data_IF_973044544603
#
_entry.id   IF_973044544603
#
_cell.length_a   1.000
_cell.length_b   1.000
_cell.length_c   1.000
_cell.angle_alpha   90.00
_cell.angle_beta   90.00
_cell.angle_gamma   90.00
#
_symmetry.space_group_name_H-M   'P 1'
#
loop_
_entity.id
_entity.type
_entity.pdbx_description
1 polymer ?
#
# COMPACT_ATOMS: atom_id res chain seq x y z
N UNK A 1 -33.06 3.73 -14.17
CA UNK A 1 -32.15 3.48 -14.81
C UNK A 1 -32.10 4.16 -16.00
N UNK A 2 -33.26 4.82 -16.67
CA UNK A 2 -33.44 5.59 -17.86
C UNK A 2 -32.69 7.06 -17.78
N UNK A 3 -32.73 7.85 -17.19
CA UNK A 3 -32.05 8.65 -16.94
C UNK A 3 -30.30 8.58 -16.40
N UNK A 4 -29.61 7.49 -15.65
CA UNK A 4 -28.54 7.27 -15.62
C UNK A 4 -27.38 7.20 -17.07
N UNK A 5 -28.47 6.24 -17.85
CA UNK A 5 -28.26 5.80 -19.16
C UNK A 5 -28.21 7.48 -19.62
N UNK A 6 -28.61 7.82 -20.34
CA UNK A 6 -29.06 9.27 -20.46
C UNK A 6 -28.05 9.68 -20.04
N UNK A 7 -27.65 10.19 -18.90
CA UNK A 7 -26.49 10.83 -18.38
C UNK A 7 -25.16 10.73 -18.83
N UNK A 8 -24.90 9.32 -19.36
CA UNK A 8 -23.64 8.48 -19.70
C UNK A 8 -23.76 9.08 -21.47
N UNK A 9 -24.59 8.70 -21.80
CA UNK A 9 -24.66 9.34 -23.75
C UNK A 9 -24.54 10.82 -24.01
N UNK A 10 -24.92 11.44 -22.67
CA UNK A 10 -24.49 12.95 -22.81
C UNK A 10 -23.45 13.59 -22.60
N UNK A 11 -23.21 12.44 -21.65
CA UNK A 11 -21.04 12.77 -21.48
C UNK A 11 -20.33 12.06 -22.31
N UNK A 12 -20.80 10.81 -23.33
CA UNK A 12 -20.31 10.38 -24.12
C UNK A 12 -20.43 11.54 -25.63
N UNK A 13 -21.76 12.23 -25.78
CA UNK A 13 -21.76 13.31 -26.83
C UNK A 13 -20.92 14.71 -26.81
N UNK A 14 -20.64 15.26 -25.75
CA UNK A 14 -20.49 16.55 -25.35
C UNK A 14 -18.98 16.21 -25.27
N UNK A 15 -17.99 16.21 -26.24
CA UNK A 15 -16.94 15.56 -26.87
C UNK A 15 -15.90 16.91 -26.67
N UNK A 16 -15.81 17.89 -25.80
CA UNK A 16 -15.11 18.60 -24.85
C UNK A 16 -14.56 18.37 -23.67
N UNK A 17 -13.94 17.03 -23.90
CA UNK A 17 -12.72 16.14 -23.01
C UNK A 17 -11.34 16.57 -23.76
N UNK A 18 -10.35 17.49 -23.59
CA UNK A 18 -9.22 17.52 -23.63
C UNK A 18 -8.34 16.00 -23.62
N UNK A 19 -8.49 14.68 -24.22
CA UNK A 19 -7.97 14.35 -24.53
C UNK A 19 -7.99 13.49 -23.39
N UNK A 20 -8.64 12.21 -22.32
CA UNK A 20 -8.06 11.97 -21.41
C UNK A 20 -8.83 12.60 -19.76
N UNK A 21 -8.98 14.36 -20.03
CA UNK A 21 -9.61 15.17 -18.86
C UNK A 21 -10.80 16.13 -19.24
N UNK A 22 -10.93 16.44 -17.81
CA UNK A 22 -12.33 17.09 -18.03
C UNK A 22 -13.21 16.55 -17.55
N UNK A 23 -15.03 16.82 -17.92
CA UNK A 23 -16.54 16.04 -17.51
C UNK A 23 -16.31 15.72 -16.11
N UNK A 24 -15.78 16.87 -15.45
CA UNK A 24 -16.12 16.93 -14.06
C UNK A 24 -17.71 17.54 -14.00
N UNK A 25 -18.65 18.25 -14.38
CA UNK A 25 -20.35 18.76 -14.20
C UNK A 25 -20.63 17.24 -14.60
N UNK A 26 -20.21 16.83 -15.62
CA UNK A 26 -21.01 14.96 -16.30
C UNK A 26 -21.12 14.12 -15.22
N UNK A 27 -19.77 13.76 -14.64
CA UNK A 27 -19.39 12.84 -13.57
C UNK A 27 -19.89 13.35 -12.37
N UNK A 28 -20.32 14.76 -11.91
CA UNK A 28 -21.07 14.99 -10.71
C UNK A 28 -22.80 14.46 -10.81
N UNK A 29 -22.85 14.87 -12.24
CA UNK A 29 -24.53 14.60 -12.44
C UNK A 29 -24.68 13.30 -12.67
N UNK A 30 -24.13 12.13 -12.75
CA UNK A 30 -24.38 11.02 -12.87
C UNK A 30 -24.02 10.63 -11.39
N UNK A 31 -23.30 10.50 -10.68
CA UNK A 31 -22.70 10.05 -8.98
C UNK A 31 -23.72 10.97 -8.34
N UNK A 32 -24.28 12.25 -8.69
CA UNK A 32 -25.29 12.94 -7.81
C UNK A 32 -26.33 12.28 -7.96
N UNK A 33 -27.12 11.60 -9.17
CA UNK A 33 -28.24 10.82 -9.02
C UNK A 33 -28.31 9.64 -8.84
N UNK A 34 -27.48 8.69 -8.49
CA UNK A 34 -26.82 7.61 -7.81
C UNK A 34 -27.08 7.67 -6.65
N UNK A 35 -26.08 8.33 -6.00
CA UNK A 35 -26.14 9.02 -4.80
C UNK A 35 -26.90 9.15 -4.04
N UNK A 36 -28.17 9.45 -4.86
CA UNK A 36 -29.14 10.53 -4.43
C UNK A 36 -29.99 9.44 -3.88
N UNK A 37 -29.96 8.50 -5.21
CA UNK A 37 -31.31 6.66 -4.97
C UNK A 37 -30.65 5.87 -3.81
N UNK A 38 -29.22 6.12 -3.58
CA UNK A 38 -28.81 5.22 -2.51
C UNK A 38 -28.78 5.96 -1.72
N UNK A 39 -29.21 7.10 -1.21
CA UNK A 39 -29.75 8.06 0.03
C UNK A 39 -31.10 7.53 0.74
N UNK A 40 -31.48 7.17 -0.43
CA UNK A 40 -33.62 7.12 -0.04
C UNK A 40 -33.40 5.41 -0.27
N UNK A 41 -32.37 4.87 -0.67
CA UNK A 41 -32.54 3.07 -0.36
C UNK A 41 -32.40 2.67 0.90
N UNK A 42 -32.56 1.78 1.84
CA UNK A 42 -32.03 1.33 2.82
C UNK A 42 -30.95 0.52 2.07
N UNK A 43 -29.74 0.78 3.05
CA UNK A 43 -28.31 0.12 3.13
C UNK A 43 -28.62 -1.32 3.65
N UNK A 44 -27.99 -2.53 3.14
CA UNK A 44 -27.51 -3.51 3.84
C UNK A 44 -27.24 -3.45 5.32
N UNK A 45 -26.94 -3.98 6.34
CA UNK A 45 -26.27 -4.16 7.77
C UNK A 45 -25.29 -3.79 7.25
N UNK A 46 -23.98 -2.99 7.63
CA UNK A 46 -22.46 -3.00 7.22
C UNK A 46 -21.77 -4.07 8.81
N UNK A 47 -21.37 -5.11 8.45
CA UNK A 47 -20.56 -5.83 9.61
C UNK A 47 -18.92 -5.60 8.89
N UNK A 48 -18.86 -4.77 9.91
CA UNK A 48 -16.99 -4.56 9.94
C UNK A 48 -16.33 -6.07 10.54
N UNK A 49 -15.63 -6.41 9.79
CA UNK A 49 -14.62 -7.37 9.69
C UNK A 49 -13.96 -7.05 11.23
N UNK A 50 -13.89 -7.66 12.01
CA UNK A 50 -13.65 -7.51 13.51
C UNK A 50 -12.37 -8.46 13.66
N UNK A 51 -10.83 -8.60 14.78
CA UNK A 51 -10.20 -9.52 14.93
C UNK A 51 -10.72 -10.02 16.47
N UNK A 52 -10.86 -11.16 16.67
CA UNK A 52 -11.75 -12.54 16.90
C UNK A 52 -10.28 -13.30 17.72
N UNK A 53 -11.33 -14.04 18.60
CA UNK A 53 -10.60 -15.33 19.12
C UNK A 53 -10.35 -16.21 18.34
N UNK A 54 -11.38 -17.22 17.86
CA UNK A 54 -11.96 -18.11 17.12
C UNK A 54 -11.10 -18.09 15.91
N UNK A 55 -10.74 -17.00 15.05
CA UNK A 55 -9.81 -16.94 13.84
C UNK A 55 -8.94 -16.79 14.27
N UNK A 56 -8.23 -15.97 15.14
CA UNK A 56 -6.72 -15.98 15.35
C UNK A 56 -6.21 -17.55 15.70
N UNK A 57 -7.35 -18.55 16.51
CA UNK A 57 -7.05 -20.00 16.62
C UNK A 57 -7.02 -20.98 15.53
N UNK A 58 -7.90 -20.50 15.05
CA UNK A 58 -7.78 -21.37 13.89
C UNK A 58 -6.89 -21.39 12.91
N UNK A 59 -6.50 -19.75 12.75
CA UNK A 59 -4.92 -20.11 11.64
C UNK A 59 -4.17 -20.13 12.35
N UNK A 60 -4.00 -20.08 13.92
CA UNK A 60 -2.92 -20.36 14.83
C UNK A 60 -2.48 -22.24 14.40
N UNK A 61 -3.71 -23.24 14.30
CA UNK A 61 -3.88 -24.47 14.54
C UNK A 61 -3.24 -24.89 12.88
N UNK A 62 -3.98 -24.14 12.14
CA UNK A 62 -3.75 -24.82 10.45
C UNK A 62 -2.06 -24.30 10.20
N UNK A 63 -1.71 -23.48 10.61
CA UNK A 63 0.13 -23.04 11.29
C UNK A 63 0.54 -23.90 12.01
N UNK A 64 0.20 -24.35 13.03
CA UNK A 64 0.87 -25.30 13.55
C UNK A 64 1.01 -26.66 13.21
N UNK A 65 -0.22 -27.37 11.59
CA UNK A 65 -0.34 -28.14 10.88
C UNK A 65 0.53 -28.16 9.65
N UNK A 66 0.59 -26.74 9.12
CA UNK A 66 1.64 -26.61 7.83
C UNK A 66 3.17 -27.05 9.00
N UNK A 67 3.34 -25.90 9.79
CA UNK A 67 4.77 -26.59 10.31
C UNK A 67 5.05 -27.92 10.93
N UNK A 68 3.96 -28.76 10.87
CA UNK A 68 3.98 -29.95 11.13
C UNK A 68 4.80 -30.92 9.91
N UNK A 69 4.35 -30.64 8.66
CA UNK A 69 4.15 -31.14 7.60
C UNK A 69 5.31 -30.30 6.87
N UNK A 70 6.30 -29.77 7.34
CA UNK A 70 7.48 -28.72 7.24
C UNK A 70 7.10 -27.64 5.94
N UNK A 71 5.81 -27.48 5.79
CA UNK A 71 5.74 -26.84 4.76
C UNK A 71 5.89 -24.70 5.90
N UNK A 72 7.06 -24.71 6.10
CA UNK A 72 7.34 -23.76 7.31
C UNK A 72 6.55 -21.88 6.54
N UNK A 73 7.03 -21.75 5.33
CA UNK A 73 6.46 -20.45 4.51
C UNK A 73 4.73 -20.15 4.92
N UNK A 74 4.05 -21.18 4.42
CA UNK A 74 2.73 -21.46 4.60
C UNK A 74 2.36 -21.23 6.33
N UNK A 75 2.99 -21.94 7.33
CA UNK A 75 2.89 -21.89 8.41
C UNK A 75 3.03 -20.30 8.63
N UNK A 76 4.53 -19.71 8.22
CA UNK A 76 4.98 -18.09 8.66
C UNK A 76 3.22 -17.17 8.68
N UNK A 77 2.57 -17.70 6.85
CA UNK A 77 1.82 -16.69 6.67
C UNK A 77 0.41 -16.52 7.60
N UNK A 78 0.31 -18.57 8.54
CA UNK A 78 -0.70 -18.53 9.04
C UNK A 78 -0.93 -17.66 10.04
N UNK A 79 0.33 -17.98 10.85
CA UNK A 79 0.73 -17.24 11.92
C UNK A 79 0.60 -15.82 11.88
N UNK A 80 0.77 -15.00 11.10
CA UNK A 80 0.87 -13.92 10.46
C UNK A 80 -0.85 -13.68 10.28
N UNK A 81 -1.52 -14.19 10.16
CA UNK A 81 -3.19 -14.30 9.94
C UNK A 81 -3.89 -14.24 11.32
N UNK A 82 -2.89 -15.09 12.06
CA UNK A 82 -2.99 -15.57 13.66
C UNK A 82 -3.04 -13.67 14.22
N UNK A 83 -1.70 -13.56 14.15
CA UNK A 83 -1.39 -12.13 14.82
C UNK A 83 -2.45 -11.36 14.64
N UNK A 84 -2.64 -11.09 12.82
CA UNK A 84 -3.98 -10.18 12.73
C UNK A 84 -5.23 -10.60 13.13
N UNK A 85 -5.47 -11.56 13.38
CA UNK A 85 -6.83 -11.39 13.85
C UNK A 85 -7.19 -11.44 15.78
N UNK A 86 -6.10 -11.54 16.34
CA UNK A 86 -5.67 -11.70 17.82
C UNK A 86 -5.90 -10.33 18.19
N UNK A 87 -7.18 -10.20 19.38
CA UNK A 87 -7.73 -9.60 20.26
C UNK A 87 -7.49 -9.63 21.56
N UNK A 88 -6.39 -10.51 22.16
CA UNK A 88 -5.62 -10.12 23.29
C UNK A 88 -4.42 -10.48 22.98
N UNK A 89 -3.25 -10.06 24.21
CA UNK A 89 -2.21 -10.29 24.30
C UNK A 89 -1.65 -11.36 24.41
N UNK A 90 -2.71 -12.46 24.99
CA UNK A 90 -2.07 -13.83 25.30
C UNK A 90 -2.06 -14.64 24.00
N UNK A 91 -3.31 -14.33 22.96
CA UNK A 91 -3.26 -14.76 21.65
C UNK A 91 -2.30 -14.35 20.60
N UNK A 92 -1.95 -13.05 20.83
CA UNK A 92 -0.67 -11.88 19.79
C UNK A 92 0.45 -12.92 20.58
N UNK A 93 1.19 -13.36 21.74
CA UNK A 93 2.27 -13.78 21.98
C UNK A 93 2.20 -15.37 21.79
N UNK A 94 1.14 -15.84 21.84
CA UNK A 94 1.06 -17.48 21.13
C UNK A 94 1.27 -17.47 19.79
N UNK A 95 0.63 -16.63 19.02
CA UNK A 95 1.06 -16.43 17.86
C UNK A 95 2.58 -16.03 17.30
N UNK A 96 2.85 -15.29 17.80
CA UNK A 96 4.37 -14.59 17.90
C UNK A 96 5.10 -16.05 17.95
N UNK A 97 4.99 -16.27 19.31
CA UNK A 97 6.18 -17.89 19.95
C UNK A 97 6.42 -18.78 18.45
N UNK A 98 4.85 -18.88 18.10
CA UNK A 98 4.67 -19.87 17.11
C UNK A 98 5.26 -19.73 16.15
N UNK A 99 5.34 -18.48 15.48
CA UNK A 99 5.40 -17.80 14.15
C UNK A 99 7.98 -17.98 14.20
N UNK A 100 7.81 -17.27 15.35
CA UNK A 100 9.30 -17.67 15.44
C UNK A 100 9.79 -18.91 14.97
N UNK A 101 9.48 -20.20 15.44
CA UNK A 101 9.68 -21.62 15.37
C UNK A 101 9.62 -21.76 13.87
N UNK A 102 8.77 -20.94 13.02
CA UNK A 102 9.04 -21.55 11.69
C UNK A 102 10.23 -20.63 10.95
N UNK A 103 10.26 -19.15 11.85
CA UNK A 103 11.24 -18.21 11.15
C UNK A 103 12.68 -18.99 11.58
N UNK A 104 12.96 -19.46 12.68
CA UNK A 104 14.36 -20.45 13.56
C UNK A 104 14.44 -21.71 12.18
N UNK A 105 13.52 -22.43 11.55
CA UNK A 105 13.67 -23.63 10.98
C UNK A 105 13.91 -23.07 9.51
N UNK A 106 13.72 -21.71 8.99
CA UNK A 106 14.00 -20.80 7.96
C UNK A 106 15.46 -20.48 7.62
N UNK A 107 15.91 -20.24 8.90
CA UNK A 107 17.02 -19.19 9.32
C UNK A 107 17.00 -18.17 9.01
N UNK A 108 15.65 -17.74 9.24
CA UNK A 108 15.45 -16.21 9.45
C UNK A 108 15.60 -15.82 10.72
N UNK A 109 17.01 -15.92 11.50
CA UNK A 109 16.89 -15.57 12.72
C UNK A 109 16.54 -14.40 13.48
N UNK A 110 17.11 -13.18 12.27
CA UNK A 110 16.54 -11.50 12.48
C UNK A 110 15.41 -12.09 13.02
N UNK A 111 14.17 -12.32 12.10
CA UNK A 111 13.13 -12.03 12.20
C UNK A 111 12.51 -12.69 13.23
N UNK A 112 13.11 -14.34 13.49
CA UNK A 112 12.80 -14.95 14.95
C UNK A 112 13.33 -14.19 16.14
N UNK A 113 14.09 -13.63 16.30
CA UNK A 113 14.74 -12.78 17.43
C UNK A 113 13.61 -12.14 17.52
N UNK A 114 13.09 -11.07 16.73
CA UNK A 114 11.95 -9.83 16.33
C UNK A 114 10.47 -10.42 17.15
N UNK A 115 9.92 -11.72 16.97
CA UNK A 115 9.03 -12.92 16.83
C UNK A 115 8.92 -13.04 18.84
N UNK A 116 10.06 -13.62 18.77
CA UNK A 116 10.81 -14.11 20.71
C UNK A 116 10.76 -12.78 21.50
N UNK A 117 11.10 -11.84 21.17
CA UNK A 117 11.34 -10.16 22.12
C UNK A 117 9.38 -9.64 22.34
N UNK A 118 9.04 -10.25 20.94
CA UNK A 118 7.38 -9.69 20.78
C UNK A 118 6.81 -10.72 21.91
N UNK A 119 6.91 -11.61 22.12
CA UNK A 119 6.17 -12.93 23.03
C UNK A 119 6.34 -12.68 24.24
N UNK A 120 7.34 -12.62 24.27
CA UNK A 120 8.19 -12.12 25.65
C UNK A 120 7.67 -11.04 26.53
N UNK A 121 7.35 -9.75 25.85
CA UNK A 121 6.93 -8.63 25.86
C UNK A 121 5.11 -8.59 26.62
N UNK A 122 4.88 -9.75 25.94
CA UNK A 122 3.43 -9.62 25.78
C UNK A 122 2.74 -11.10 27.18
N UNK A 123 1.64 -11.23 27.10
CA UNK A 123 1.71 -12.22 28.15
C UNK A 123 1.43 -13.52 27.82
N UNK A 124 2.78 -14.37 27.26
CA UNK A 124 3.51 -15.57 27.09
C UNK A 124 3.29 -16.61 28.49
N UNK A 125 3.05 -17.47 28.23
CA UNK A 125 2.65 -18.39 29.80
C UNK A 125 4.29 -18.24 30.68
N UNK A 126 4.46 -17.82 31.60
CA UNK A 126 5.28 -18.21 32.25
C UNK A 126 6.49 -19.38 31.96
N UNK A 127 5.71 -20.62 32.11
CA UNK A 127 6.40 -21.90 32.19
C UNK A 127 6.61 -22.18 30.77
N UNK A 128 6.61 -21.27 29.81
CA UNK A 128 6.69 -21.88 28.23
C UNK A 128 7.67 -20.77 27.93
N UNK A 129 8.34 -19.49 28.97
CA UNK A 129 9.18 -18.59 28.31
C UNK A 129 10.08 -18.83 28.72
N UNK A 130 10.75 -19.81 28.91
CA UNK A 130 12.25 -20.53 29.09
C UNK A 130 12.65 -21.38 27.84
N UNK A 131 11.90 -21.92 27.59
CA UNK A 131 11.61 -22.54 25.73
C UNK A 131 12.14 -21.93 24.72
N UNK A 132 11.17 -20.35 25.00
CA UNK A 132 10.93 -19.78 23.80
C UNK A 132 12.54 -18.64 23.91
N UNK A 133 13.08 -18.54 25.10
CA UNK A 133 14.37 -17.89 25.59
C UNK A 133 15.44 -18.44 24.49
N UNK A 134 15.68 -20.29 25.04
CA UNK A 134 16.33 -21.43 24.62
C UNK A 134 16.72 -20.41 22.96
N UNK A 135 14.94 -20.45 22.60
CA UNK A 135 15.11 -20.06 21.55
C UNK A 135 15.68 -18.94 20.91
N UNK A 136 15.53 -17.88 21.37
CA UNK A 136 16.19 -16.79 20.91
C UNK A 136 17.35 -16.77 20.89
N UNK A 137 18.33 -17.53 22.24
CA UNK A 137 19.73 -17.65 22.35
C UNK A 137 19.91 -18.15 21.12
N UNK A 138 19.69 -19.79 20.88
CA UNK A 138 20.48 -19.99 19.94
C UNK A 138 20.15 -19.14 18.39
N UNK A 139 19.30 -18.52 18.27
CA UNK A 139 18.86 -17.89 16.78
C UNK A 139 19.78 -17.08 16.73
N UNK A 140 20.34 -15.91 18.14
CA UNK A 140 21.13 -15.33 18.50
C UNK A 140 23.14 -15.80 18.37
N UNK A 141 23.16 -17.39 18.39
CA UNK A 141 24.24 -17.38 18.12
C UNK A 141 24.75 -18.08 16.93
N UNK A 142 23.11 -18.11 16.04
CA UNK A 142 23.37 -18.40 14.91
C UNK A 142 23.64 -17.16 13.95
N UNK A 143 23.04 -16.60 14.17
CA UNK A 143 22.80 -15.01 13.63
C UNK A 143 24.70 -14.59 13.52
N UNK A 144 25.64 -14.70 15.18
CA UNK A 144 26.85 -14.53 15.27
C UNK A 144 27.59 -14.98 14.67
N UNK A 145 27.28 -16.86 14.27
CA UNK A 145 28.22 -17.74 13.17
C UNK A 145 27.81 -17.33 12.06
N UNK A 146 26.80 -16.71 11.55
CA UNK A 146 26.21 -16.04 10.00
C UNK A 146 27.10 -15.10 9.88
N UNK A 147 27.56 -14.19 11.30
CA UNK A 147 27.84 -12.75 10.79
C UNK A 147 30.05 -13.16 10.62
N UNK A 148 30.14 -13.96 11.61
CA UNK A 148 31.61 -14.39 11.33
C UNK A 148 32.32 -15.62 10.46
N UNK A 149 31.03 -16.36 9.28
CA UNK A 149 31.23 -16.70 8.11
C UNK A 149 31.40 -15.39 7.55
N UNK A 150 30.70 -14.97 7.43
CA UNK A 150 30.69 -13.61 6.11
C UNK A 150 31.93 -12.71 6.92
N UNK A 151 32.44 -12.28 8.24
CA UNK A 151 34.12 -12.20 8.31
C UNK A 151 34.92 -12.85 7.44
N UNK A 152 34.82 -13.88 7.87
CA UNK A 152 36.09 -15.00 6.98
C UNK A 152 35.69 -15.37 5.27
N UNK A 153 34.84 -14.95 5.03
CA UNK A 153 34.07 -14.71 3.59
C UNK A 153 33.22 -13.29 3.23
N UNK A 154 34.27 -12.49 2.56
CA UNK A 154 33.90 -11.23 1.96
C UNK A 154 32.74 -10.33 2.72
N UNK A 155 33.18 -9.47 2.88
CA UNK A 155 31.62 -8.29 3.79
C UNK A 155 30.61 -7.95 2.62
N UNK A 156 29.24 -8.30 2.60
CA UNK A 156 28.19 -7.92 2.34
C UNK A 156 27.83 -6.64 3.11
N UNK A 157 27.83 -6.15 2.31
CA UNK A 157 27.65 -4.69 3.17
C UNK A 157 26.04 -4.27 2.77
N UNK A 158 25.17 -4.73 3.58
CA UNK A 158 23.80 -4.52 3.52
C UNK A 158 23.31 -4.95 5.10
N UNK A 159 23.54 -4.87 6.33
CA UNK A 159 23.16 -5.20 7.56
C UNK A 159 23.18 -3.86 8.49
N UNK A 160 21.37 -4.03 8.63
CA UNK A 160 21.43 -2.69 9.55
C UNK A 160 21.74 -2.89 11.14
N UNK A 161 22.65 -3.88 11.36
CA UNK A 161 23.02 -4.52 12.84
C UNK A 161 24.68 -4.33 12.64
N UNK A 162 24.89 -3.48 13.21
CA UNK A 162 26.44 -3.20 12.86
C UNK A 162 27.65 -3.77 13.83
N UNK A 163 27.27 -4.59 15.19
CA UNK A 163 27.83 -5.29 15.57
C UNK A 163 27.02 -6.61 16.38
N UNK A 164 27.38 -7.83 17.06
CA UNK A 164 27.09 -8.74 18.05
C UNK A 164 26.53 -7.89 19.40
N UNK A 165 27.57 -6.91 19.52
CA UNK A 165 27.03 -5.93 20.94
C UNK A 165 25.84 -5.54 20.76
N UNK A 166 25.63 -4.63 19.83
CA UNK A 166 24.00 -4.09 19.01
C UNK A 166 23.17 -4.41 19.14
N UNK A 167 23.07 -5.94 18.48
CA UNK A 167 22.10 -6.98 18.39
C UNK A 167 21.88 -7.37 20.01
N UNK A 168 22.53 -7.63 20.66
CA UNK A 168 22.08 -8.09 22.06
C UNK A 168 21.24 -6.95 22.58
N UNK A 169 22.14 -5.68 23.15
CA UNK A 169 21.14 -4.30 23.36
C UNK A 169 19.57 -4.35 22.58
N UNK A 170 19.40 -5.02 21.87
CA UNK A 170 18.33 -4.50 21.24
C UNK A 170 17.35 -5.97 21.03
N UNK A 171 17.50 -6.60 22.29
CA UNK A 171 17.19 -8.13 22.64
C UNK A 171 17.08 -8.16 24.17
N UNK A 172 16.78 -7.18 25.04
CA UNK A 172 16.78 -7.16 26.56
C UNK A 172 16.44 -8.68 26.82
N UNK A 173 15.07 -9.05 26.55
CA UNK A 173 14.36 -10.47 27.20
C UNK A 173 14.75 -11.70 26.91
N UNK A 174 15.92 -11.71 25.74
CA UNK A 174 16.72 -12.72 25.44
C UNK A 174 18.14 -12.96 25.48
N UNK A 175 18.57 -11.81 25.92
CA UNK A 175 20.13 -11.93 26.88
C UNK A 175 20.56 -12.60 27.45
N UNK A 176 21.41 -13.45 27.97
CA UNK A 176 21.74 -14.10 28.50
C UNK A 176 22.27 -13.35 29.75
N UNK A 177 22.25 -13.88 31.06
CA UNK A 177 22.71 -12.81 31.67
C UNK A 177 24.22 -13.25 31.98
N UNK A 178 25.16 -12.01 32.22
CA UNK A 178 26.41 -11.53 31.87
C UNK A 178 27.42 -12.28 31.79
N UNK A 179 26.91 -13.46 32.40
CA UNK A 179 28.31 -15.01 33.04
C UNK A 179 28.80 -15.35 31.83
N UNK A 180 28.16 -15.57 30.66
CA UNK A 180 28.77 -16.73 29.47
C UNK A 180 29.69 -16.13 28.29
N UNK A 181 29.50 -14.60 28.10
CA UNK A 181 30.17 -13.76 27.06
C UNK A 181 31.49 -14.20 26.63
N UNK A 182 32.21 -13.77 28.23
CA UNK A 182 33.82 -13.43 28.69
C UNK A 182 34.65 -14.60 27.83
N UNK A 183 34.30 -15.83 27.14
CA UNK A 183 35.50 -17.08 27.02
C UNK A 183 35.73 -16.99 25.75
N UNK A 184 34.49 -16.07 24.42
CA UNK A 184 34.95 -16.64 23.16
C UNK A 184 35.61 -14.92 22.63
N UNK A 185 36.24 -14.29 23.66
CA UNK A 185 36.69 -13.06 23.23
C UNK A 185 37.95 -13.28 22.51
N UNK A 186 39.12 -14.41 22.50
CA UNK A 186 39.99 -14.01 22.16
C UNK A 186 40.65 -14.60 20.61
N UNK A 187 39.80 -14.56 19.64
CA UNK A 187 40.14 -15.24 18.76
C UNK A 187 39.70 -14.05 17.25
N UNK A 188 40.46 -13.02 17.22
CA UNK A 188 40.63 -12.07 16.01
C UNK A 188 41.66 -11.14 16.77
N UNK A 189 42.24 -11.70 15.50
CA UNK A 189 43.54 -10.77 15.07
C UNK A 189 44.16 -11.17 14.04
N UNK A 190 43.71 -9.72 12.77
CA UNK A 190 44.04 -9.61 11.20
C UNK A 190 43.70 -10.56 10.14
N UNK A 191 43.04 -10.07 9.15
CA UNK A 191 43.77 -9.93 7.76
C UNK A 191 42.99 -9.41 6.64
N UNK A 192 43.41 -7.99 5.61
CA UNK A 192 42.77 -7.92 4.68
C UNK A 192 42.98 -8.27 3.45
N UNK A 193 41.64 -7.97 2.64
CA UNK A 193 42.36 -8.29 0.93
C UNK A 193 40.94 -9.16 0.32
N UNK A 194 40.85 -8.49 -1.08
CA UNK A 194 39.64 -7.90 -1.73
C UNK A 194 39.26 -9.02 -2.23
N UNK A 195 37.67 -9.00 -2.78
CA UNK A 195 37.34 -9.42 -4.43
C UNK A 195 36.54 -10.44 -4.28
N UNK A 196 35.38 -10.61 -4.52
CA UNK A 196 33.91 -10.57 -4.87
C UNK A 196 33.56 -12.53 -5.88
N UNK A 197 32.45 -12.56 -5.60
CA UNK A 197 31.41 -12.73 -6.34
C UNK A 197 29.84 -12.94 -5.80
N UNK A 198 29.05 -11.90 -5.87
CA UNK A 198 27.58 -12.00 -5.58
C UNK A 198 26.96 -12.76 -6.90
N UNK A 199 25.72 -13.40 -6.46
CA UNK A 199 24.95 -13.68 -7.47
C UNK A 199 24.30 -12.04 -8.20
N UNK A 200 24.51 -12.40 -9.70
CA UNK A 200 24.50 -11.25 -10.68
C UNK A 200 22.85 -10.27 -10.44
N UNK A 201 23.10 -9.52 -9.42
CA UNK A 201 21.26 -9.13 -9.26
C UNK A 201 21.35 -8.22 -10.87
N UNK A 202 19.92 -8.01 -11.41
CA UNK A 202 19.81 -7.00 -12.34
C UNK A 202 20.75 -5.58 -12.32
N UNK A 203 21.36 -4.68 -13.43
CA UNK A 203 21.94 -4.08 -13.58
C UNK A 203 21.09 -2.60 -12.54
N UNK A 204 19.86 -2.19 -12.61
CA UNK A 204 18.94 -1.49 -11.87
C UNK A 204 18.68 -1.43 -10.60
N UNK A 205 19.20 -2.35 -9.96
CA UNK A 205 18.97 -3.28 -8.54
C UNK A 205 20.48 -3.46 -7.59
N UNK A 206 21.57 -2.80 -8.78
CA UNK A 206 22.87 -2.99 -8.17
C UNK A 206 23.59 -1.75 -7.54
N UNK A 207 22.89 -0.78 -8.32
CA UNK A 207 23.40 0.76 -7.42
C UNK A 207 22.19 2.03 -7.55
N UNK A 208 21.37 1.78 -7.14
CA UNK A 208 20.15 2.81 -6.80
C UNK A 208 20.59 4.26 -7.03
N UNK A 209 21.93 4.38 -6.22
CA UNK A 209 22.11 5.60 -5.96
C UNK A 209 22.94 6.20 -7.59
N UNK A 210 23.45 5.26 -8.29
CA UNK A 210 23.37 5.72 -9.57
C UNK A 210 22.74 6.02 -11.10
N UNK A 211 21.23 5.38 -10.11
CA UNK A 211 19.59 5.75 -11.11
C UNK A 211 19.93 7.16 -11.62
N UNK A 212 20.49 8.01 -12.81
CA UNK A 212 20.09 9.18 -12.73
C UNK A 212 19.60 8.99 -14.15
N UNK A 213 18.58 9.92 -14.93
CA UNK A 213 18.78 9.93 -16.53
C UNK A 213 20.07 10.70 -17.18
N UNK A 214 20.65 10.29 -18.04
CA UNK A 214 21.38 10.88 -18.79
C UNK A 214 21.98 11.68 -19.28
N UNK A 215 20.86 12.72 -19.25
CA UNK A 215 20.37 13.98 -19.18
C UNK A 215 20.05 14.92 -18.59
N UNK A 216 20.28 14.67 -17.50
CA UNK A 216 19.65 14.96 -16.05
C UNK A 216 17.94 15.25 -15.86
N UNK A 217 17.17 15.89 -15.44
CA UNK A 217 16.01 16.06 -14.73
C UNK A 217 15.47 16.92 -15.76
N UNK A 218 14.20 16.86 -16.41
CA UNK A 218 14.04 18.03 -17.39
C UNK A 218 13.08 19.16 -16.82
N UNK A 219 13.29 20.16 -17.00
CA UNK A 219 12.66 21.38 -16.34
C UNK A 219 11.31 21.42 -16.13
N UNK A 220 10.21 20.67 -17.50
CA UNK A 220 8.90 20.48 -17.51
C UNK A 220 8.79 19.65 -16.60
N UNK A 221 9.02 18.65 -16.51
CA UNK A 221 8.85 17.57 -15.70
C UNK A 221 9.78 16.42 -15.15
N UNK A 222 10.59 17.08 -13.72
CA UNK A 222 11.70 16.41 -13.01
C UNK A 222 12.08 15.11 -13.54
N UNK A 223 11.12 13.92 -13.71
CA UNK A 223 10.75 12.82 -13.21
C UNK A 223 11.13 12.07 -14.32
N UNK A 224 11.70 12.88 -15.87
CA UNK A 224 12.28 12.33 -17.27
C UNK A 224 13.01 13.35 -17.40
N UNK A 225 14.18 12.22 -18.13
CA UNK A 225 15.17 13.15 -18.52
C UNK A 225 14.93 14.27 -19.73
N UNK A 226 15.57 15.78 -19.33
CA UNK A 226 15.91 16.13 -20.29
C UNK A 226 15.81 15.95 -21.94
N UNK A 227 16.01 14.78 -22.16
CA UNK A 227 16.17 14.01 -23.51
C UNK A 227 14.38 13.84 -24.03
N UNK A 228 13.46 13.96 -22.93
CA UNK A 228 12.35 13.33 -23.58
C UNK A 228 11.50 14.79 -23.12
N UNK A 229 10.78 14.63 -24.59
CA UNK A 229 9.50 16.04 -24.08
C UNK A 229 8.27 15.61 -24.08
N UNK A 230 6.92 16.26 -23.74
CA UNK A 230 5.78 15.91 -23.18
C UNK A 230 5.33 17.05 -24.71
N UNK A 231 4.63 15.93 -25.23
CA UNK A 231 3.60 16.52 -27.05
C UNK A 231 2.16 15.95 -26.49
N UNK A 232 1.53 16.70 -27.24
CA UNK A 232 0.01 16.03 -27.77
C UNK A 232 0.02 15.95 -28.90
N UNK A 233 -0.84 14.82 -29.55
CA UNK A 233 -1.69 14.74 -30.96
C UNK A 233 -3.07 14.27 -30.50
N UNK A 234 -4.18 14.08 -31.41
CA UNK A 234 -5.06 13.47 -31.06
C UNK A 234 -5.42 12.38 -31.10
N UNK A 235 -4.63 11.74 -31.65
CA UNK A 235 -4.42 10.27 -31.42
C UNK A 235 -4.04 9.98 -29.98
N UNK A 236 -2.56 9.91 -29.76
CA UNK A 236 -2.49 9.65 -28.71
C UNK A 236 -2.89 10.08 -27.31
N UNK A 237 -3.03 11.44 -27.38
CA UNK A 237 -3.47 12.39 -26.28
C UNK A 237 -1.97 13.40 -26.22
N UNK A 238 -2.05 13.16 -24.53
CA UNK A 238 -0.21 13.53 -24.39
C UNK A 238 0.09 12.63 -24.05
N UNK A 239 1.60 12.63 -24.33
CA UNK A 239 2.34 11.37 -24.62
C UNK A 239 3.69 12.17 -24.53
N UNK A 240 5.18 10.86 -24.23
CA UNK A 240 6.45 10.86 -24.38
C UNK A 240 7.01 11.28 -25.73
N UNK A 241 7.98 11.94 -26.25
CA UNK A 241 8.64 11.53 -27.28
C UNK A 241 10.19 12.04 -26.89
N UNK A 242 10.65 11.37 -27.43
CA UNK A 242 12.49 11.34 -27.28
C UNK A 242 12.54 12.72 -28.42
N UNK A 243 13.60 13.35 -27.76
CA UNK A 243 14.37 15.06 -28.19
C UNK A 243 15.68 14.70 -28.49
N UNK A 244 15.91 13.12 -27.52
CA UNK A 244 17.58 13.40 -27.78
C UNK A 244 18.19 11.00 -28.03
N UNK A 245 18.21 11.08 -28.73
CA UNK A 245 19.25 9.44 -28.71
C UNK A 245 19.04 9.06 -27.19
N UNK A 246 18.83 7.83 -27.53
CA UNK A 246 18.91 6.81 -25.70
C UNK A 246 19.47 5.55 -26.62
N UNK A 247 20.52 5.55 -25.58
CA UNK A 247 21.01 3.49 -25.56
C UNK A 247 20.72 2.79 -24.77
N UNK A 248 20.52 1.59 -25.45
CA UNK A 248 19.83 0.28 -24.76
C UNK A 248 20.73 0.88 -23.30
N UNK A 249 19.10 0.35 -22.35
CA UNK A 249 19.41 0.29 -20.58
C UNK A 249 19.72 1.64 -20.24
N UNK A 250 19.52 2.99 -20.60
CA UNK A 250 19.17 4.21 -20.18
C UNK A 250 18.07 4.23 -19.86
N UNK A 251 17.93 5.64 -18.51
CA UNK A 251 17.06 5.67 -18.03
C UNK A 251 16.22 6.61 -18.35
N UNK A 252 15.07 6.97 -19.05
CA UNK A 252 14.34 7.55 -19.56
C UNK A 252 13.29 8.63 -18.00
N UNK A 253 12.67 8.03 -17.45
CA UNK A 253 12.15 8.06 -16.31
C UNK A 253 12.27 7.62 -14.87
N UNK A 254 12.04 8.32 -13.94
CA UNK A 254 12.22 8.21 -12.52
C UNK A 254 11.35 8.79 -11.96
N UNK A 255 10.13 7.51 -11.65
CA UNK A 255 8.91 8.32 -10.77
C UNK A 255 8.64 7.33 -9.37
N UNK A 256 7.77 8.55 -8.69
CA UNK A 256 7.34 8.10 -7.29
C UNK A 256 6.11 7.62 -7.34
N UNK A 257 4.95 6.69 -7.12
CA UNK A 257 3.92 6.64 -7.88
C UNK A 257 3.36 7.50 -6.66
N UNK A 258 2.24 8.36 -7.46
CA UNK A 258 1.38 9.01 -6.77
C UNK A 258 0.73 8.96 -5.73
N UNK A 259 0.11 7.15 -5.67
CA UNK A 259 -0.37 6.09 -5.13
C UNK A 259 -0.11 4.99 -5.29
N UNK A 260 -0.14 3.94 -4.47
CA UNK A 260 -0.16 2.58 -4.25
C UNK A 260 -1.37 2.07 -3.63
N UNK A 261 -2.08 0.84 -3.77
CA UNK A 261 -2.72 -0.46 -2.93
C UNK A 261 -2.25 -1.70 -2.92
N UNK A 262 -2.25 -2.56 -2.51
CA UNK A 262 -1.47 -3.72 -1.69
C UNK A 262 -2.43 -4.91 -2.23
N UNK A 263 -2.10 -5.64 -3.44
CA UNK A 263 -3.19 -6.50 -3.55
C UNK A 263 -3.76 -7.58 -2.69
N UNK A 264 -5.04 -8.04 -2.97
CA UNK A 264 -5.71 -8.75 -1.73
C UNK A 264 -4.20 -10.16 -1.59
N UNK A 265 -4.29 -10.76 -2.13
CA UNK A 265 -3.21 -11.86 -1.78
C UNK A 265 -1.98 -11.77 -1.08
N UNK A 266 -1.64 -10.58 -1.04
CA UNK A 266 -0.19 -10.11 -0.58
C UNK A 266 -0.23 -9.32 0.39
N UNK A 267 -1.54 -9.55 1.33
CA UNK A 267 -2.30 -8.64 2.39
C UNK A 267 -1.45 -9.16 3.50
N UNK A 268 -0.73 -10.43 3.45
CA UNK A 268 -0.21 -11.23 4.70
C UNK A 268 1.27 -11.48 4.29
N UNK A 269 1.44 -10.95 3.36
CA UNK A 269 3.38 -11.03 2.49
C UNK A 269 3.87 -9.73 2.45
N UNK A 270 3.06 -8.62 2.33
CA UNK A 270 3.79 -7.52 2.80
C UNK A 270 3.11 -6.59 3.22
N UNK A 271 4.06 -5.06 3.22
CA UNK A 271 3.76 -4.07 3.66
C UNK A 271 2.50 -3.15 3.18
N UNK A 272 1.88 -2.66 3.68
CA UNK A 272 0.34 -2.20 3.33
C UNK A 272 1.38 -0.79 2.30
N UNK A 273 2.60 0.04 3.48
CA UNK A 273 2.71 1.19 3.45
C UNK A 273 4.28 0.91 2.43
N UNK A 274 5.13 0.38 2.36
CA UNK A 274 6.10 0.60 1.25
C UNK A 274 6.03 -1.02 0.27
N UNK A 275 5.54 -1.75 0.47
CA UNK A 275 4.89 -2.71 -0.70
C UNK A 275 6.19 -3.49 -0.21
N UNK A 276 6.87 -4.12 0.56
CA UNK A 276 7.77 -4.92 0.68
C UNK A 276 7.40 -5.98 1.61
N UNK A 277 7.64 -7.02 0.88
CA UNK A 277 7.79 -8.25 1.64
C UNK A 277 8.34 -8.42 3.14
N UNK A 278 7.64 -9.00 3.75
CA UNK A 278 8.04 -9.15 5.43
C UNK A 278 7.35 -10.54 5.97
N UNK A 279 8.10 -11.19 6.74
CA UNK A 279 7.67 -12.44 7.38
C UNK A 279 7.15 -11.54 8.75
N UNK A 280 7.61 -11.11 9.17
CA UNK A 280 7.27 -10.41 10.76
C UNK A 280 6.36 -9.13 10.74
N UNK A 281 4.91 -9.18 10.25
CA UNK A 281 4.26 -8.50 9.61
C UNK A 281 3.60 -8.25 10.73
N UNK A 282 3.16 -6.57 11.63
CA UNK A 282 2.79 -6.17 12.60
C UNK A 282 1.37 -5.86 12.21
N UNK A 283 0.22 -6.15 12.53
CA UNK A 283 -1.10 -5.73 12.38
C UNK A 283 -1.45 -4.40 12.82
N UNK A 284 -2.49 -3.97 11.90
CA UNK A 284 -3.50 -2.78 12.57
C UNK A 284 -3.96 -3.21 13.83
N UNK A 285 -4.14 -2.56 15.23
CA UNK A 285 -4.35 -2.69 16.31
C UNK A 285 -6.06 -2.97 16.08
N UNK A 286 -6.75 -2.29 15.35
CA UNK A 286 -8.10 -1.94 15.28
C UNK A 286 -8.61 -3.11 14.05
N UNK A 287 -8.05 -3.35 12.69
CA UNK A 287 -8.26 -3.89 11.44
C UNK A 287 -7.55 -5.56 11.84
N UNK A 288 -8.54 -6.60 10.70
CA UNK A 288 -7.53 -7.68 10.64
C UNK A 288 -6.77 -7.65 9.22
N UNK A 289 -7.03 -6.81 8.78
CA UNK A 289 -6.52 -6.60 7.14
C UNK A 289 -5.66 -5.98 7.03
N UNK A 290 -5.01 -4.86 7.72
CA UNK A 290 -3.75 -3.78 7.26
C UNK A 290 -2.92 -4.11 8.00
N UNK A 291 -1.53 -4.64 7.41
CA UNK A 291 -0.26 -4.69 8.05
C UNK A 291 1.05 -3.85 7.66
N UNK A 292 1.95 -4.25 8.67
CA UNK A 292 3.39 -3.24 8.72
C UNK A 292 4.45 -3.97 8.58
N UNK A 293 5.56 -3.66 7.84
CA UNK A 293 6.79 -4.06 8.26
C UNK A 293 7.60 -3.32 10.14
N UNK A 294 6.79 -2.61 9.95
CA UNK A 294 7.64 -1.81 11.06
C UNK A 294 6.35 -0.59 11.78
N UNK A 295 7.25 -0.01 12.82
CA UNK A 295 5.96 0.60 13.70
C UNK A 295 6.38 2.15 12.96
N UNK A 296 7.33 2.11 12.32
CA UNK A 296 7.94 3.54 11.30
C UNK A 296 6.93 3.33 10.00
N UNK A 297 6.61 2.20 9.03
CA UNK A 297 5.77 2.34 8.42
C UNK A 297 4.51 2.10 8.47
N UNK A 298 4.50 1.73 9.63
CA UNK A 298 2.31 1.43 10.64
C UNK A 298 1.97 3.07 10.71
N UNK A 299 3.19 4.44 11.75
CA UNK A 299 2.78 5.66 11.46
C UNK A 299 2.72 6.21 10.04
N UNK A 300 3.71 5.99 9.39
CA UNK A 300 3.52 6.55 8.18
C UNK A 300 2.04 6.57 7.42
N UNK A 301 1.49 4.98 7.04
CA UNK A 301 0.33 4.69 6.71
C UNK A 301 -0.98 5.00 7.34
N UNK A 302 -0.81 4.89 8.59
CA UNK A 302 -2.09 5.09 9.82
C UNK A 302 -2.09 6.65 9.20
N UNK A 303 -0.82 8.03 9.73
CA UNK A 303 -1.37 9.36 9.07
C UNK A 303 -1.47 9.54 7.78
N UNK A 304 -1.28 8.74 6.62
CA UNK A 304 -1.42 9.03 5.02
C UNK A 304 -2.34 8.44 4.72
N UNK A 305 -2.88 7.62 4.99
CA UNK A 305 -4.03 7.22 4.32
C UNK A 305 -5.39 6.09 5.40
N UNK A 306 -4.85 5.12 6.20
CA UNK A 306 -4.99 3.97 6.77
C UNK A 306 -6.25 4.70 8.32
N UNK A 307 -5.77 5.70 8.66
CA UNK A 307 -6.85 6.65 9.79
C UNK A 307 -7.96 6.42 9.26
N UNK A 308 -8.38 6.88 7.79
CA UNK A 308 -9.72 7.34 7.34
C UNK A 308 -10.28 5.38 6.71
N UNK A 309 -9.31 4.57 5.98
CA UNK A 309 -9.63 3.81 5.34
C UNK A 309 -10.28 2.55 6.31
N UNK A 310 -9.30 2.38 7.65
CA UNK A 310 -9.68 1.75 8.41
C UNK A 310 -11.15 1.05 9.05
N UNK A 311 -12.12 1.89 9.21
CA UNK A 311 -13.42 1.36 9.50
C UNK A 311 -14.04 1.25 7.97
N UNK A 312 -13.48 1.67 6.84
CA UNK A 312 -14.40 1.38 5.78
C UNK A 312 -14.12 0.07 4.95
N UNK A 313 -12.45 0.32 5.24
CA UNK A 313 -11.91 -1.34 4.49
C UNK A 313 -12.66 -2.77 5.21
N UNK A 314 -12.95 -2.34 6.39
CA UNK A 314 -13.40 -3.46 7.44
C UNK A 314 -14.61 -3.72 7.22
N UNK A 315 -15.60 -2.83 6.73
CA UNK A 315 -16.92 -2.97 6.20
C UNK A 315 -17.26 -3.83 4.99
N UNK A 316 -15.80 -3.59 3.49
CA UNK A 316 -16.11 -3.80 2.56
C UNK A 316 -15.55 -4.95 2.50
N UNK A 317 -15.15 -6.25 3.07
CA UNK A 317 -14.55 -7.36 2.64
C UNK A 317 -16.07 -8.25 3.17
N UNK A 318 -16.81 -7.70 3.95
CA UNK A 318 -18.25 -8.90 4.17
C UNK A 318 -18.94 -7.64 3.17
N UNK A 319 -19.67 -6.14 3.01
CA UNK A 319 -20.04 -6.21 2.09
C UNK A 319 -20.35 -6.56 0.57
N UNK A 320 -19.06 -7.12 0.01
CA UNK A 320 -19.12 -6.97 -1.45
C UNK A 320 -19.59 -8.80 -1.37
N UNK A 321 -19.62 -9.33 -0.38
CA UNK A 321 -19.55 -10.70 -0.01
C UNK A 321 -18.29 -11.91 -1.55
N UNK A 322 -17.09 -11.51 -0.96
CA UNK A 322 -16.25 -12.03 -2.23
C UNK A 322 -15.63 -13.27 -1.67
N UNK A 323 -16.85 -14.29 -2.53
CA UNK A 323 -16.15 -15.55 -2.80
C UNK A 323 -14.80 -15.44 -3.89
N UNK A 324 -15.72 -14.84 -4.95
CA UNK A 324 -14.92 -14.74 -6.46
C UNK A 324 -14.43 -13.71 -6.89
N UNK A 325 -14.78 -12.17 -6.63
CA UNK A 325 -14.77 -11.38 -7.58
C UNK A 325 -13.66 -9.98 -7.06
N UNK A 326 -12.62 -10.80 -7.03
CA UNK A 326 -11.21 -9.78 -5.96
C UNK A 326 -10.80 -8.80 -6.74
N UNK A 327 -11.34 -8.38 -8.38
CA UNK A 327 -11.54 -7.22 -9.26
C UNK A 327 -11.80 -5.69 -8.57
N UNK A 328 -13.14 -6.08 -7.68
CA UNK A 328 -14.66 -5.15 -7.39
C UNK A 328 -13.72 -4.54 -6.18
N UNK A 329 -13.16 -5.27 -4.88
CA UNK A 329 -12.21 -4.45 -3.88
C UNK A 329 -11.61 -3.60 -3.90
N UNK A 330 -10.87 -4.05 -4.88
CA UNK A 330 -9.33 -3.65 -5.17
C UNK A 330 -9.25 -2.12 -5.75
N UNK A 331 -10.74 -2.38 -7.11
CA UNK A 331 -11.02 -0.56 -7.35
C UNK A 331 -11.37 0.26 -6.04
N UNK A 332 -12.48 -0.29 -5.74
CA UNK A 332 -13.40 0.51 -4.10
C UNK A 332 -11.84 1.16 -3.37
N UNK A 333 -10.97 0.34 -2.82
CA UNK A 333 -9.87 0.43 -2.32
C UNK A 333 -8.61 0.97 -2.98
N UNK A 334 -8.58 1.36 -4.69
CA UNK A 334 -7.77 2.10 -5.04
C UNK A 334 -8.57 3.76 -5.43
N UNK A 335 -9.58 3.68 -5.58
CA UNK A 335 -10.57 5.15 -5.52
C UNK A 335 -11.38 5.59 -4.02
N UNK A 336 -11.05 5.01 -3.15
CA UNK A 336 -11.05 5.38 -1.69
C UNK A 336 -9.81 6.42 -1.17
N UNK A 337 -8.35 5.58 -1.51
CA UNK A 337 -6.94 6.17 -1.23
C UNK A 337 -6.41 7.28 -2.51
N UNK A 338 -6.63 6.80 -3.35
CA UNK A 338 -6.54 8.57 -4.14
C UNK A 338 -7.54 9.24 -3.54
N UNK A 339 -8.69 9.13 -3.30
CA UNK A 339 -9.43 10.26 -2.68
C UNK A 339 -8.76 10.68 -1.14
N UNK A 340 -8.28 10.05 -0.48
CA UNK A 340 -7.64 10.50 1.15
C UNK A 340 -6.29 11.01 0.72
N UNK A 341 -5.84 10.49 -0.31
CA UNK A 341 -4.48 11.21 -0.94
C UNK A 341 -4.28 12.77 -1.28
N UNK A 342 -5.26 12.75 -2.64
CA UNK A 342 -5.56 13.95 -2.94
C UNK A 342 -6.60 14.97 -2.04
N UNK A 343 -6.85 14.70 -1.33
CA UNK A 343 -7.36 15.67 -0.26
C UNK A 343 -6.80 15.83 0.87
N UNK A 344 -5.51 15.13 1.34
CA UNK A 344 -5.19 15.38 2.32
C UNK A 344 -5.41 14.84 3.85
N UNK A 345 -6.36 13.52 3.68
CA UNK A 345 -7.53 13.53 4.57
C UNK A 345 -8.81 14.08 4.66
N UNK A 346 -9.18 14.66 3.87
CA UNK A 346 -10.19 15.44 3.64
C UNK A 346 -10.07 17.30 3.78
N UNK A 347 -9.21 17.58 4.41
CA UNK A 347 -8.39 18.96 4.59
C UNK A 347 -7.86 19.82 3.90
N UNK A 348 -8.15 19.45 2.10
CA UNK A 348 -8.03 20.11 0.83
C UNK A 348 -8.97 19.86 -0.26
N UNK A 349 -10.02 19.76 0.37
CA UNK A 349 -11.39 20.07 -0.66
C UNK A 349 -10.83 21.18 -1.50
N UNK A 350 -11.03 22.42 -1.26
CA UNK A 350 -11.32 23.30 -1.38
C UNK A 350 -9.88 23.84 -2.73
N UNK A 351 -8.76 24.01 -2.11
CA UNK A 351 -7.73 23.57 -2.90
C UNK A 351 -7.50 22.88 -4.26
N UNK A 352 -8.09 21.38 -4.06
CA UNK A 352 -8.67 20.71 -5.15
C UNK A 352 -9.77 20.77 -6.01
N UNK A 353 -10.68 20.97 -5.82
CA UNK A 353 -11.90 21.90 -6.51
C UNK A 353 -11.10 23.00 -8.02
N UNK A 354 -10.14 23.88 -7.15
CA UNK A 354 -9.76 24.86 -7.65
C UNK A 354 -8.82 24.40 -8.74
N UNK A 355 -7.83 23.40 -8.30
CA UNK A 355 -6.85 22.90 -9.37
C UNK A 355 -7.42 22.15 -10.52
N UNK A 356 -8.78 21.17 -9.73
CA UNK A 356 -9.51 20.83 -10.99
C UNK A 356 -10.02 21.88 -12.17
N UNK A 357 -10.28 22.82 -11.92
CA UNK A 357 -11.04 24.00 -12.19
C UNK A 357 -10.38 24.58 -13.11
N UNK A 358 -8.85 25.22 -12.66
CA UNK A 358 -8.18 25.28 -13.18
C UNK A 358 -7.50 24.32 -14.78
N UNK A 359 -7.72 23.60 -14.26
CA UNK A 359 -7.15 22.65 -15.06
C UNK A 359 -8.21 22.35 -16.13
N UNK A 360 -9.05 22.36 -15.59
CA UNK A 360 -10.60 21.95 -16.68
C UNK A 360 -10.79 23.36 -17.54
N UNK A 361 -10.34 24.05 -17.33
CA UNK A 361 -10.60 25.66 -18.19
C UNK A 361 -9.31 25.79 -18.76
N UNK A 362 -8.23 24.95 -18.93
CA UNK A 362 -6.94 25.71 -19.49
C UNK A 362 -7.18 25.04 -21.33
N UNK A 363 -6.72 26.09 -22.11
CA UNK A 363 -7.24 25.72 -23.88
C UNK A 363 -6.43 24.95 -24.15
N UNK A 364 -5.10 24.47 -23.28
CA UNK A 364 -4.07 23.68 -23.95
C UNK A 364 -3.98 22.29 -23.74
N UNK A 365 -4.30 21.42 -24.49
CA UNK A 365 -4.42 19.85 -24.20
C UNK A 365 -3.45 19.83 -24.06
N UNK A 366 -2.01 20.01 -24.20
CA UNK A 366 -0.67 19.75 -24.19
C UNK A 366 -0.07 19.82 -22.13
N UNK A 367 -1.12 21.37 -21.65
CA UNK A 367 0.04 21.60 -20.67
C UNK A 367 -1.43 21.33 -19.54
N UNK A 368 -2.89 20.87 -19.80
CA UNK A 368 -3.59 20.69 -19.02
C UNK A 368 -3.28 19.57 -17.43
N UNK A 369 -3.18 19.99 -16.63
CA UNK A 369 -3.00 19.65 -15.53
C UNK A 369 -1.33 19.74 -15.33
N UNK A 370 -0.68 20.49 -15.64
CA UNK A 370 0.44 21.08 -15.43
C UNK A 370 0.19 22.40 -14.24
N UNK A 371 1.41 22.47 -13.12
CA UNK A 371 1.34 23.05 -11.87
C UNK A 371 0.90 24.74 -12.48
N UNK A 372 1.39 25.61 -11.54
CA UNK A 372 1.17 27.54 -12.19
C UNK A 372 2.82 27.30 -12.45
N UNK A 373 3.54 26.72 -12.32
CA UNK A 373 4.89 27.21 -13.05
C UNK A 373 5.52 26.66 -13.97
N UNK A 374 4.20 25.66 -14.49
CA UNK A 374 4.27 24.63 -16.05
C UNK A 374 4.78 23.84 -15.88
N UNK A 375 5.38 23.03 -14.61
CA UNK A 375 5.73 21.42 -14.13
C UNK A 375 4.41 20.46 -14.34
N UNK A 376 4.92 19.46 -14.98
CA UNK A 376 4.12 18.29 -14.75
C UNK A 376 4.56 17.66 -13.77
N UNK A 377 4.20 17.61 -12.18
CA UNK A 377 4.72 17.64 -11.45
C UNK A 377 3.98 16.04 -10.99
N UNK A 378 5.04 14.91 -10.62
CA UNK A 378 4.43 13.52 -10.22
C UNK A 378 4.05 13.72 -8.47
N UNK A 379 4.02 14.50 -8.08
CA UNK A 379 3.59 14.75 -6.35
C UNK A 379 2.01 16.08 -6.20
N UNK A 380 2.05 16.22 -7.50
CA UNK A 380 1.01 17.08 -7.95
C UNK A 380 -0.49 16.56 -7.96
N UNK A 381 -1.28 16.62 -7.40
CA UNK A 381 -2.76 16.30 -7.62
C UNK A 381 -3.47 17.10 -8.61
N UNK A 382 -3.19 17.83 -9.28
CA UNK A 382 -3.68 18.40 -10.38
C UNK A 382 -3.19 17.58 -11.73
N UNK A 383 -2.17 17.55 -11.53
CA UNK A 383 -1.25 16.59 -12.59
C UNK A 383 -1.78 15.14 -12.29
N UNK A 384 -1.60 14.27 -11.23
CA UNK A 384 -2.30 13.28 -11.37
C UNK A 384 -3.95 13.16 -11.78
N UNK A 385 -4.56 13.92 -11.47
CA UNK A 385 -6.04 14.06 -11.55
C UNK A 385 -6.14 14.41 -13.18
N UNK A 386 -5.39 15.15 -13.61
CA UNK A 386 -5.24 15.50 -15.30
C UNK A 386 -5.35 14.16 -16.09
N UNK A 387 -4.46 12.78 -15.68
CA UNK A 387 -4.18 11.63 -16.22
C UNK A 387 -5.30 11.35 -17.53
N UNK A 388 -4.90 10.07 -18.02
CA UNK A 388 -5.77 9.81 -19.31
C UNK A 388 -7.11 9.09 -18.49
N UNK A 389 -8.40 9.50 -19.27
CA UNK A 389 -9.37 8.97 -18.26
C UNK A 389 -10.24 7.48 -19.25
N UNK A 390 -9.60 8.05 -20.42
CA UNK A 390 -10.69 7.01 -22.05
C UNK A 390 -12.13 7.08 -21.88
N UNK A 391 -12.43 8.09 -21.07
CA UNK A 391 -14.30 8.16 -20.68
C UNK A 391 -15.09 7.85 -21.91
N UNK A 392 -14.75 7.77 -22.86
CA UNK A 392 -15.56 8.85 -24.18
C UNK A 392 -15.13 6.88 -25.20
N UNK A 393 -14.21 6.04 -24.89
CA UNK A 393 -14.04 4.94 -25.39
C UNK A 393 -14.73 3.72 -24.69
N UNK A 394 -15.18 3.89 -23.52
CA UNK A 394 -15.56 3.09 -22.42
C UNK A 394 -16.60 2.33 -22.57
N UNK A 395 -17.17 1.13 -22.47
CA UNK A 395 -18.46 0.64 -22.46
C UNK A 395 -19.33 1.33 -21.55
N UNK A 396 -20.55 1.86 -22.04
CA UNK A 396 -21.62 2.12 -21.13
C UNK A 396 -21.96 1.67 -20.01
N UNK A 397 -21.75 0.03 -19.79
CA UNK A 397 -21.98 -0.58 -18.65
C UNK A 397 -20.12 -0.34 -18.01
N UNK A 398 -19.36 -0.30 -17.92
CA UNK A 398 -18.23 0.17 -17.62
C UNK A 398 -18.32 1.57 -16.57
N UNK A 399 -18.96 2.91 -17.50
CA UNK A 399 -18.98 3.73 -16.58
C UNK A 399 -20.24 3.66 -15.56
N UNK A 400 -20.97 3.18 -16.13
CA UNK A 400 -22.47 2.70 -14.73
C UNK A 400 -21.53 2.04 -13.47
N UNK A 401 -21.00 1.07 -13.66
CA UNK A 401 -20.50 -0.09 -12.76
C UNK A 401 -19.31 1.08 -11.82
N UNK A 402 -18.32 1.81 -12.25
CA UNK A 402 -17.77 2.94 -12.08
C UNK A 402 -18.55 4.27 -11.33
N UNK A 403 -19.55 4.36 -11.39
CA UNK A 403 -20.20 5.58 -11.16
C UNK A 403 -21.03 5.07 -10.09
N UNK A 404 -21.59 3.50 -9.90
CA UNK A 404 -22.27 2.69 -8.63
C UNK A 404 -21.33 2.49 -7.83
N UNK A 405 -19.86 2.19 -8.18
CA UNK A 405 -18.69 1.99 -6.92
C UNK A 405 -18.54 3.06 -5.94
N UNK A 406 -18.26 4.65 -7.18
CA UNK A 406 -18.30 5.67 -6.32
C UNK A 406 -18.66 6.09 -5.65
N UNK A 407 -20.42 5.81 -5.86
CA UNK A 407 -21.01 6.34 -4.97
C UNK A 407 -21.20 5.97 -3.82
N UNK A 408 -20.74 4.25 -3.79
CA UNK A 408 -21.08 3.51 -3.00
C UNK A 408 -20.04 3.59 -1.44
N UNK A 409 -19.10 3.97 -1.97
CA UNK A 409 -17.33 4.39 -1.63
C UNK A 409 -17.93 5.52 -0.67
N UNK A 410 -18.21 7.02 -1.62
CA UNK A 410 -18.73 8.38 -0.77
C UNK A 410 -20.10 8.02 0.23
N UNK A 411 -20.62 7.09 0.51
CA UNK A 411 -21.75 6.98 1.28
C UNK A 411 -21.04 6.14 2.27
N UNK A 412 -20.02 4.93 1.87
CA UNK A 412 -18.99 4.37 3.11
C UNK A 412 -18.14 5.33 4.11
N UNK A 413 -18.01 6.13 3.17
CA UNK A 413 -16.59 7.20 3.91
C UNK A 413 -17.84 8.60 4.73
N UNK A 414 -19.20 9.09 4.44
CA UNK A 414 -19.44 9.56 4.56
C UNK A 414 -20.26 8.62 6.55
N UNK A 415 -20.64 7.80 5.81
CA UNK A 415 -21.23 7.05 7.13
C UNK A 415 -20.45 6.30 8.41
N UNK A 416 -18.88 6.17 7.85
CA UNK A 416 -18.23 4.92 8.49
C UNK A 416 -17.08 6.11 8.96
N UNK A 417 -16.96 7.11 8.66
CA UNK A 417 -15.25 8.00 8.64
C UNK A 417 -15.68 9.23 9.39
N UNK A 418 -15.04 10.38 9.17
CA UNK A 418 -14.78 11.96 10.26
C UNK A 418 -14.51 12.58 8.64
N UNK A 419 -14.32 12.04 7.49
CA UNK A 419 -13.61 12.64 6.02
C UNK A 419 -13.90 13.69 5.42
N UNK A 420 -15.32 13.98 6.09
CA UNK A 420 -16.37 15.14 6.05
C UNK A 420 -16.90 16.05 7.14
N UNK A 421 -15.79 16.12 8.14
CA UNK A 421 -16.05 16.91 9.18
C UNK A 421 -16.76 16.55 9.87
N UNK A 422 -17.21 14.95 9.98
CA UNK A 422 -18.37 14.46 11.16
C UNK A 422 -19.12 13.07 10.03
N UNK A 423 -18.97 12.02 11.32
CA UNK A 423 -19.81 10.57 10.79
C UNK A 423 -21.45 11.11 10.56
N UNK A 424 -21.84 10.80 9.45
CA UNK A 424 -23.17 10.93 8.91
C UNK A 424 -23.92 9.87 9.11
N UNK A 425 -25.52 9.91 9.84
CA UNK A 425 -26.40 8.84 9.35
C UNK A 425 -26.96 9.30 8.31
N UNK A 426 -27.54 7.64 7.36
CA UNK A 426 -28.02 7.66 6.67
C UNK A 426 -29.31 8.34 6.08
N UNK A 427 -30.11 8.66 7.57
CA UNK A 427 -31.12 10.00 6.98
C UNK A 427 -30.88 11.35 7.21
N UNK A 428 -29.57 11.87 7.22
CA UNK A 428 -28.81 12.94 7.59
C UNK A 428 -28.21 13.51 5.58
N UNK A 429 -28.24 12.28 5.06
CA UNK A 429 -27.88 12.19 3.81
C UNK A 429 -29.14 12.20 2.67
N UNK A 430 -30.34 12.14 3.06
CA UNK A 430 -31.54 12.33 2.28
C UNK A 430 -31.58 13.62 1.21
N UNK A 431 -31.02 14.69 1.37
CA UNK A 431 -31.03 16.16 0.73
C UNK A 431 -29.51 15.78 -0.03
N UNK A 432 -28.66 15.01 -0.37
CA UNK A 432 -27.40 15.67 -0.94
C UNK A 432 -27.10 17.09 -1.53
N UNK A 433 -27.92 18.06 -2.34
CA UNK A 433 -27.13 19.17 -1.97
C UNK A 433 -27.03 19.89 -0.92
N UNK A 434 -27.19 19.62 0.25
CA UNK A 434 -26.67 20.52 1.31
C UNK A 434 -25.21 19.71 1.64
N UNK A 435 -24.58 18.62 1.03
CA UNK A 435 -23.57 18.23 1.60
C UNK A 435 -22.31 17.99 -0.07
N UNK A 436 -22.22 18.89 -0.45
CA UNK A 436 -21.29 19.18 -1.62
C UNK A 436 -19.40 18.50 -1.59
N UNK A 437 -19.63 18.17 -0.38
CA UNK A 437 -18.07 17.52 -0.24
C UNK A 437 -18.52 15.98 -0.49
N UNK A 438 -19.47 15.35 -0.43
CA UNK A 438 -20.29 14.09 -0.61
C UNK A 438 -19.81 13.65 -1.93
N UNK A 439 -21.02 14.36 -2.56
CA UNK A 439 -21.40 14.90 -3.88
C UNK A 439 -19.71 15.07 -4.88
N UNK A 440 -19.36 16.45 -4.77
CA UNK A 440 -17.90 16.32 -5.07
C UNK A 440 -16.77 14.80 -5.01
N UNK A 441 -16.42 14.43 -3.79
CA UNK A 441 -16.03 13.20 -3.74
C UNK A 441 -16.27 11.79 -4.38
N UNK A 442 -17.67 11.86 -4.34
CA UNK A 442 -18.37 10.54 -5.05
C UNK A 442 -17.55 10.95 -7.12
N UNK A 443 -17.75 12.16 -7.46
CA UNK A 443 -17.45 12.65 -8.57
C UNK A 443 -16.62 12.57 -8.80
N UNK A 444 -15.46 12.84 -7.90
CA UNK A 444 -13.70 12.62 -8.37
C UNK A 444 -13.17 11.04 -8.06
N UNK A 445 -13.87 10.18 -7.41
CA UNK A 445 -13.77 8.87 -6.97
C UNK A 445 -14.13 7.77 -8.57
N UNK A 446 -15.11 8.43 -9.56
CA UNK A 446 -15.82 7.72 -10.72
C UNK A 446 -14.46 8.59 -11.68
N UNK A 447 -13.93 9.67 -11.42
CA UNK A 447 -12.81 9.58 -11.94
C UNK A 447 -11.71 9.42 -11.90
N UNK A 448 -11.45 8.96 -10.82
CA UNK A 448 -10.16 8.58 -10.01
C UNK A 448 -10.44 6.76 -10.50
N UNK A 449 -11.44 6.14 -10.88
CA UNK A 449 -12.13 4.73 -11.40
C UNK A 449 -11.48 4.79 -12.28
N UNK A 450 -11.07 5.39 -13.39
CA UNK A 450 -11.34 5.51 -14.89
C UNK A 450 -9.69 5.80 -15.26
N UNK A 451 -9.12 6.93 -14.41
CA UNK A 451 -7.73 7.04 -14.18
C UNK A 451 -7.00 5.69 -14.04
N UNK A 452 -7.45 5.52 -12.59
CA UNK A 452 -6.47 4.11 -12.36
C UNK A 452 -6.44 2.68 -13.18
N UNK A 453 -8.03 2.97 -13.52
CA UNK A 453 -7.96 1.75 -15.17
C UNK A 453 -6.91 1.88 -16.55
N UNK A 454 -6.58 3.21 -16.53
CA UNK A 454 -6.10 3.51 -17.79
C UNK A 454 -4.55 3.72 -17.42
N UNK A 455 -4.21 4.10 -16.28
CA UNK A 455 -2.66 4.37 -16.08
C UNK A 455 -1.96 3.99 -15.08
N UNK A 456 -2.65 3.23 -13.80
CA UNK A 456 -1.51 2.42 -13.07
C UNK A 456 -1.67 1.21 -13.76
N UNK A 457 -0.22 1.00 -13.20
CA UNK A 457 0.92 -0.58 -13.31
C UNK A 457 0.65 -1.78 -11.94
N UNK A 458 1.09 -2.71 -12.45
CA UNK A 458 0.71 -3.57 -11.81
C UNK A 458 2.63 -4.14 -11.62
N UNK A 459 3.13 -4.17 -10.46
CA UNK A 459 4.50 -4.39 -10.04
C UNK A 459 4.48 -5.89 -9.95
N UNK A 460 4.54 -6.49 -10.65
CA UNK A 460 5.07 -7.97 -9.91
C UNK A 460 5.71 -7.96 -9.81
N UNK A 461 6.74 -8.23 -8.66
CA UNK A 461 7.93 -8.95 -7.93
C UNK A 461 8.16 -10.44 -8.83
N UNK A 462 9.22 -10.15 -9.73
CA UNK A 462 9.51 -11.61 -10.30
C UNK A 462 10.27 -12.32 -8.91
N UNK A 463 9.27 -13.66 -8.97
CA UNK A 463 9.56 -14.57 -7.49
C UNK A 463 11.10 -14.59 -8.13
N UNK A 464 12.31 -14.50 -7.33
CA UNK A 464 13.49 -14.65 -7.06
C UNK A 464 13.61 -15.86 -6.21
#
# INVERSE_FOLDING_TARGET
MDIAKELILQMKRKNKSHVGYGLHGECAALVGHILQNMAKSPMPPLKAEQKNEDDSINYREEGNQLFVAGEDIEAIENYTRSLAYANSNELMAYAHANRSAALYRKQMYKECLLDVEAALELDYPLDKRQKLKERGIKAMEKLCESMNIKSNEQKLDTCPFDDVESTLKKFPLISPIETEITEKKSVIKNIINDDNDEPIKPRYLQNPETMSPPYGPSDESPAHSKGIDIIFSKEYGRHLVASKEFKPGEILTIEKPYFWVLYRDKFYTHCHYCLERSYCLIPCPDCPIVQYCSDKCRKLGWNMFHRTECPVISVLVNLLNITDDKVKMDMVMKIIRLLVIVTSNGKKFDELRKDLEIAETNPDERTAGFTDSGILDSSSARSAMSLATNMMTRPLIGISAFACVSALAAMLLATQTKLFGQKYQLSELQNLDSHPNIKFSGSLMLRAGVITASNCFSVNYLQQ
#
